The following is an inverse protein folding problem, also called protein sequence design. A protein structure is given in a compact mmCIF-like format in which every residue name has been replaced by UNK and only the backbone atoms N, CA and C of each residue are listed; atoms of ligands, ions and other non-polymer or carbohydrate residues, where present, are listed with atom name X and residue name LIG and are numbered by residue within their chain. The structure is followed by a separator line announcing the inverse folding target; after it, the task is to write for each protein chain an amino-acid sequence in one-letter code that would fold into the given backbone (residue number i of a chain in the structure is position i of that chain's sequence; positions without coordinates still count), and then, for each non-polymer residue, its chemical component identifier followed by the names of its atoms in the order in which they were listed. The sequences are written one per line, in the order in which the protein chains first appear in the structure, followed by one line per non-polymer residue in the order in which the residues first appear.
data_IF_448115483513
#
_entry.id   IF_448115483513
#
_cell.length_a   1.000
_cell.length_b   1.000
_cell.length_c   1.000
_cell.angle_alpha   90.00
_cell.angle_beta   90.00
_cell.angle_gamma   90.00
#
_symmetry.space_group_name_H-M   'P 1'
#
loop_
_entity.id
_entity.type
_entity.pdbx_description
1 polymer ?
#
# COMPACT_ATOMS: atom_id res chain seq x y z
N UNK A 1 -6.63 16.25 -9.01
CA UNK A 1 -6.58 14.99 -9.43
C UNK A 1 -7.78 14.09 -8.83
N UNK A 2 -8.65 13.54 -9.12
CA UNK A 2 -9.73 12.35 -8.66
C UNK A 2 -9.00 10.90 -8.51
N UNK A 3 -9.18 10.34 -6.97
CA UNK A 3 -8.41 8.88 -7.40
C UNK A 3 -8.70 8.51 -8.73
N UNK A 4 -9.99 8.42 -9.02
CA UNK A 4 -10.38 7.73 -10.41
C UNK A 4 -9.32 7.85 -11.45
N UNK A 5 -9.27 9.28 -11.51
CA UNK A 5 -8.00 9.57 -12.41
C UNK A 5 -6.64 8.55 -12.45
N UNK A 6 -6.17 8.35 -10.58
CA UNK A 6 -5.04 7.91 -10.24
C UNK A 6 -5.13 6.42 -11.03
N UNK A 7 -5.82 5.56 -10.64
CA UNK A 7 -6.17 4.68 -11.48
C UNK A 7 -6.26 4.21 -12.74
N UNK A 8 -6.14 5.16 -13.49
CA UNK A 8 -6.39 5.54 -15.09
C UNK A 8 -5.06 5.47 -15.47
N UNK A 9 -4.24 6.31 -14.84
CA UNK A 9 -2.88 7.22 -14.94
C UNK A 9 -2.29 5.83 -14.79
N UNK A 10 -2.12 5.19 -13.84
CA UNK A 10 -1.69 3.95 -13.81
C UNK A 10 -1.90 2.34 -14.47
N UNK A 11 -3.27 2.72 -15.29
CA UNK A 11 -3.24 1.28 -15.80
C UNK A 11 -4.39 0.30 -15.25
N UNK A 12 -4.54 1.13 -14.32
CA UNK A 12 -5.62 0.27 -13.68
C UNK A 12 -6.86 -0.06 -14.12
N UNK A 13 -7.40 -1.39 -14.89
CA UNK A 13 -8.45 -1.78 -14.80
C UNK A 13 -10.09 -1.36 -13.92
N UNK A 14 -11.02 -0.67 -14.20
CA UNK A 14 -12.47 -0.79 -13.36
C UNK A 14 -12.89 -1.97 -13.86
N UNK A 15 -13.41 -2.60 -12.67
CA UNK A 15 -13.89 -3.95 -12.63
C UNK A 15 -15.79 -3.75 -12.50
N UNK A 16 -16.25 -2.37 -12.00
CA UNK A 16 -17.61 -2.10 -11.78
C UNK A 16 -17.83 -1.18 -13.03
N UNK A 17 -18.83 -1.94 -13.78
CA UNK A 17 -19.15 -0.48 -15.05
C UNK A 17 -20.87 -0.67 -14.69
N UNK A 18 -21.78 0.60 -14.70
CA UNK A 18 -22.78 1.13 -15.47
C UNK A 18 -23.29 0.41 -16.28
N UNK A 19 -24.68 -0.39 -16.33
CA UNK A 19 -25.23 -1.01 -17.54
C UNK A 19 -26.04 -0.30 -18.59
N UNK A 20 -26.76 -0.77 -19.10
CA UNK A 20 -27.64 0.16 -20.01
C UNK A 20 -28.66 0.77 -19.49
N UNK A 21 -29.25 0.39 -17.86
CA UNK A 21 -30.40 0.96 -17.38
C UNK A 21 -29.88 1.64 -16.22
N UNK A 22 -28.86 1.86 -16.20
CA UNK A 22 -28.03 2.74 -14.99
C UNK A 22 -28.00 1.70 -13.87
N UNK A 23 -27.71 0.07 -13.45
CA UNK A 23 -27.62 -0.41 -12.40
C UNK A 23 -26.07 -0.85 -13.09
N UNK A 24 -25.42 -0.64 -11.23
CA UNK A 24 -23.79 -1.79 -11.09
C UNK A 24 -23.98 -2.66 -11.21
N UNK A 25 -22.88 -3.36 -12.56
CA UNK A 25 -22.57 -4.80 -12.57
C UNK A 25 -20.88 -5.29 -12.42
N UNK A 26 -20.47 -6.15 -11.81
CA UNK A 26 -19.17 -6.65 -12.28
C UNK A 26 -19.44 -7.82 -11.95
N UNK A 27 -18.73 -8.49 -13.37
CA UNK A 27 -17.81 -9.70 -13.48
C UNK A 27 -17.19 -10.75 -12.60
N UNK A 28 -17.28 -10.05 -11.20
CA UNK A 28 -16.64 -10.52 -9.42
C UNK A 28 -17.86 -10.78 -8.79
N UNK A 29 -18.72 -12.01 -9.39
CA UNK A 29 -20.13 -12.05 -8.42
C UNK A 29 -19.92 -12.50 -6.57
N UNK A 30 -18.70 -12.94 -6.48
CA UNK A 30 -18.02 -12.93 -4.85
C UNK A 30 -18.29 -11.24 -4.07
N UNK A 31 -18.44 -10.54 -4.91
CA UNK A 31 -18.71 -9.52 -4.07
C UNK A 31 -19.94 -8.54 -4.05
N UNK A 32 -20.83 -9.36 -4.91
CA UNK A 32 -22.15 -9.00 -5.04
C UNK A 32 -22.96 -9.45 -3.92
N UNK A 33 -23.97 -8.82 -3.69
CA UNK A 33 -25.08 -9.08 -2.36
C UNK A 33 -26.45 -9.39 -3.78
N UNK A 34 -26.72 -10.92 -3.79
CA UNK A 34 -28.18 -11.47 -4.12
C UNK A 34 -28.03 -10.62 -5.72
N UNK A 35 -26.45 -10.51 -5.90
CA UNK A 35 -26.90 -10.43 -7.56
C UNK A 35 -26.46 -9.18 -8.22
N UNK A 36 -26.57 -8.09 -6.82
CA UNK A 36 -26.13 -6.38 -6.81
C UNK A 36 -24.99 -6.57 -6.60
N UNK A 37 -24.39 -5.55 -6.86
CA UNK A 37 -23.57 -4.39 -6.47
C UNK A 37 -23.35 -3.32 -5.28
N UNK A 38 -23.18 -3.56 -3.48
CA UNK A 38 -23.56 -3.33 -2.61
C UNK A 38 -23.07 -1.73 -2.54
N UNK A 39 -24.08 -0.76 -1.92
CA UNK A 39 -24.11 0.30 -1.85
C UNK A 39 -22.39 0.72 -1.52
N UNK A 40 -22.00 0.15 -0.21
CA UNK A 40 -21.06 0.24 -0.23
C UNK A 40 -19.76 -0.13 -0.27
N UNK A 41 -19.58 -1.27 -1.93
CA UNK A 41 -18.61 -1.26 -2.63
C UNK A 41 -18.95 0.05 -4.01
N UNK A 42 -17.89 1.24 -4.04
CA UNK A 42 -17.30 2.04 -5.16
C UNK A 42 -17.31 1.61 -6.25
N UNK A 43 -15.71 0.50 -6.08
CA UNK A 43 -15.05 0.25 -7.50
C UNK A 43 -14.24 -0.85 -7.48
N UNK A 44 -13.80 -1.74 -7.84
CA UNK A 44 -12.75 -2.66 -7.92
C UNK A 44 -11.56 -2.35 -9.02
N UNK A 45 -10.37 -1.92 -8.40
CA UNK A 45 -9.55 -1.70 -9.75
C UNK A 45 -8.58 -3.40 -9.95
N UNK A 46 -8.18 -3.54 -11.10
CA UNK A 46 -7.00 -4.77 -11.16
C UNK A 46 -5.84 -4.13 -12.34
N UNK A 47 -4.91 -4.31 -11.71
CA UNK A 47 -3.86 -4.00 -12.13
C UNK A 47 -3.65 -4.26 -13.81
N UNK A 48 -3.06 -4.12 -14.86
CA UNK A 48 -2.68 -4.60 -15.77
C UNK A 48 -1.71 -5.97 -16.03
N UNK A 49 -1.04 -5.90 -14.97
CA UNK A 49 -0.56 -7.49 -15.28
C UNK A 49 -1.52 -8.30 -14.26
N UNK A 50 -2.30 -8.56 -13.63
CA UNK A 50 -3.49 -8.98 -13.04
C UNK A 50 -2.79 -9.52 -11.84
N UNK A 51 -1.95 -8.90 -10.97
CA UNK A 51 -1.23 -9.57 -9.76
C UNK A 51 -1.37 -8.55 -8.64
N UNK A 52 -2.59 -7.11 -9.09
CA UNK A 52 -2.57 -6.22 -7.65
C UNK A 52 -4.53 -5.74 -7.71
N UNK A 53 -4.84 -6.08 -6.65
CA UNK A 53 -6.79 -5.30 -6.64
C UNK A 53 -7.06 -4.72 -5.66
N UNK A 54 -7.31 -3.49 -5.83
CA UNK A 54 -8.09 -2.64 -4.91
C UNK A 54 -9.92 -2.49 -4.95
N UNK A 55 -9.87 -2.95 -3.91
CA UNK A 55 -11.39 -2.41 -3.24
C UNK A 55 -11.78 -1.06 -2.84
N UNK A 56 -12.64 -0.57 -3.60
CA UNK A 56 -12.81 1.33 -2.46
C UNK A 56 -14.70 0.89 -2.40
N UNK A 57 -14.00 0.97 -0.75
CA UNK A 57 -15.45 0.68 -0.26
C UNK A 57 -15.81 1.99 1.06
N UNK A 58 -17.09 2.33 0.86
CA UNK A 58 -18.16 3.71 1.67
C UNK A 58 -18.16 2.80 2.67
N UNK A 59 -17.83 3.65 3.96
CA UNK A 59 -18.18 3.16 5.31
C UNK A 59 -19.40 3.82 5.47
N UNK A 60 -20.74 3.27 5.51
CA UNK A 60 -21.62 3.58 6.00
C UNK A 60 -22.61 3.99 7.33
N UNK A 61 -21.93 3.11 8.01
CA UNK A 61 -21.82 3.56 9.73
C UNK A 61 -20.45 3.06 10.57
N UNK A 62 -20.18 4.08 11.15
CA UNK A 62 -18.61 4.38 11.83
C UNK A 62 -19.02 2.93 13.16
N UNK A 63 -19.91 2.70 13.48
CA UNK A 63 -20.31 2.34 14.51
C UNK A 63 -19.18 0.25 14.23
N UNK A 64 -19.41 0.20 13.40
CA UNK A 64 -19.00 -1.11 13.19
C UNK A 64 -17.56 -1.63 12.28
N UNK A 65 -16.86 -0.84 12.61
CA UNK A 65 -16.02 -1.39 11.48
C UNK A 65 -15.39 -2.44 11.36
N UNK A 66 -14.96 -2.76 12.46
CA UNK A 66 -14.42 -4.25 12.62
C UNK A 66 -15.24 -5.36 11.87
N UNK A 67 -16.35 -5.55 11.76
CA UNK A 67 -17.68 -6.28 11.32
C UNK A 67 -17.29 -6.05 9.88
N UNK A 68 -17.77 -4.84 9.50
CA UNK A 68 -17.05 -4.31 8.20
C UNK A 68 -16.07 -5.24 7.55
N UNK A 69 -14.94 -4.61 7.82
CA UNK A 69 -14.06 -5.27 7.72
C UNK A 69 -13.42 -6.72 7.63
N UNK A 70 -14.36 -7.34 8.62
CA UNK A 70 -14.37 -9.08 8.69
C UNK A 70 -15.59 -9.38 7.33
N UNK A 71 -16.77 -8.65 7.22
CA UNK A 71 -17.11 -9.46 6.54
C UNK A 71 -17.19 -9.32 4.91
N UNK A 72 -15.89 -8.46 4.28
CA UNK A 72 -14.92 -7.81 3.40
C UNK A 72 -13.76 -8.90 3.11
N UNK A 73 -13.24 -9.37 4.25
CA UNK A 73 -12.35 -9.70 4.47
C UNK A 73 -12.74 -11.50 4.12
N UNK A 74 -13.77 -11.60 4.86
CA UNK A 74 -14.95 -13.41 4.36
C UNK A 74 -14.79 -13.32 2.76
N UNK A 75 -15.75 -11.83 2.30
CA UNK A 75 -15.61 -11.89 0.63
C UNK A 75 -14.80 -12.32 -0.23
N UNK A 76 -13.43 -11.57 0.18
CA UNK A 76 -11.79 -11.79 -0.05
C UNK A 76 -11.68 -13.29 -0.25
N UNK A 77 -11.77 -13.99 0.55
CA UNK A 77 -11.24 -15.25 1.47
C UNK A 77 -12.28 -16.40 0.58
N UNK A 78 -13.33 -15.88 0.27
CA UNK A 78 -14.39 -16.28 -0.61
C UNK A 78 -13.82 -16.36 -2.21
N UNK A 79 -13.75 -15.57 -2.75
CA UNK A 79 -13.23 -15.23 -3.71
C UNK A 79 -11.77 -15.72 -4.27
N UNK A 80 -11.15 -15.61 -3.35
CA UNK A 80 -9.12 -16.30 -3.35
C UNK A 80 -9.61 -18.07 -3.28
N UNK A 81 -10.20 -18.90 -2.66
CA UNK A 81 -10.58 -19.54 -2.45
C UNK A 81 -11.50 -20.97 -3.58
N UNK A 82 -12.79 -19.99 -3.84
CA UNK A 82 -14.10 -20.55 -4.62
C UNK A 82 -14.04 -20.27 -5.90
N UNK A 83 -12.87 -19.77 -6.39
CA UNK A 83 -12.65 -19.12 -7.59
C UNK A 83 -12.59 -20.66 -8.48
N UNK A 84 -12.96 -20.92 -9.73
CA UNK A 84 -12.93 -21.97 -10.45
C UNK A 84 -11.72 -22.67 -10.93
N UNK A 85 -11.09 -23.46 -10.99
CA UNK A 85 -10.06 -24.13 -10.98
C UNK A 85 -9.21 -23.38 -12.11
N UNK A 86 -9.68 -23.28 -13.31
CA UNK A 86 -8.67 -22.41 -14.39
C UNK A 86 -8.60 -20.84 -14.31
N UNK A 87 -8.77 -20.24 -13.44
CA UNK A 87 -8.36 -19.18 -12.81
C UNK A 87 -7.38 -18.81 -11.86
N UNK A 88 -7.25 -20.54 -11.30
CA UNK A 88 -6.41 -20.49 -9.68
C UNK A 88 -5.24 -19.58 -9.78
N UNK A 89 -4.25 -19.76 -10.66
CA UNK A 89 -3.06 -19.68 -10.99
C UNK A 89 -2.46 -17.55 -10.72
N UNK A 90 -4.15 -17.16 -12.17
CA UNK A 90 -3.90 -15.68 -11.86
C UNK A 90 -4.31 -15.29 -10.27
N UNK A 91 -5.30 -15.63 -9.91
CA UNK A 91 -5.56 -15.73 -8.45
C UNK A 91 -4.30 -15.88 -7.45
N UNK A 92 -3.71 -16.81 -7.26
CA UNK A 92 -2.70 -17.08 -6.34
C UNK A 92 -1.88 -15.67 -6.63
N UNK A 93 -1.74 -15.14 -7.58
CA UNK A 93 -0.76 -13.78 -7.55
C UNK A 93 -1.75 -12.50 -6.68
N UNK A 94 -2.34 -13.05 -7.16
CA UNK A 94 -3.41 -11.53 -6.10
C UNK A 94 -3.75 -12.01 -4.97
N UNK A 95 -3.63 -12.82 -3.89
CA UNK A 95 -3.57 -13.41 -3.09
C UNK A 95 -3.05 -12.61 -2.00
N UNK A 96 -2.04 -12.13 -1.83
CA UNK A 96 -0.92 -11.14 -1.19
C UNK A 96 -0.75 -9.74 -1.58
N UNK A 97 -1.73 -9.29 -2.61
CA UNK A 97 -1.55 -8.20 -3.39
C UNK A 97 -3.27 -7.96 -3.22
N UNK A 98 -4.27 -7.93 -2.49
CA UNK A 98 -5.56 -7.54 -2.04
C UNK A 98 -5.50 -6.03 -1.19
N UNK A 99 -5.49 -4.96 -1.68
CA UNK A 99 -5.85 -3.95 -0.44
C UNK A 99 -7.70 -3.08 -0.82
N UNK A 100 -7.58 -3.24 0.31
CA UNK A 100 -9.03 -2.30 0.80
C UNK A 100 -8.81 -0.95 1.07
N UNK A 101 -9.38 -0.10 0.18
CA UNK A 101 -9.39 1.52 0.73
C UNK A 101 -10.44 1.66 1.50
N UNK A 102 -10.31 2.23 2.67
CA UNK A 102 -11.55 2.23 3.36
C UNK A 102 -12.20 4.03 3.33
N UNK A 103 -13.06 4.12 2.43
CA UNK A 103 -13.53 5.76 2.45
C UNK A 103 -14.56 5.90 3.60
N UNK A 104 -14.31 6.77 4.77
CA UNK A 104 -14.95 7.03 6.10
C UNK A 104 -15.30 9.07 5.97
N UNK A 105 -15.88 8.89 6.61
CA UNK A 105 -16.48 10.04 7.36
C UNK A 105 -16.70 10.20 9.02
N UNK A 106 -15.93 11.34 9.54
CA UNK A 106 -15.98 11.27 10.85
C UNK A 106 -15.04 11.05 11.41
N UNK A 107 -14.74 10.06 12.31
CA UNK A 107 -13.87 9.87 13.76
C UNK A 107 -13.82 8.72 13.74
N UNK A 108 -12.65 7.44 13.36
CA UNK A 108 -13.29 6.40 13.18
C UNK A 108 -11.51 5.47 13.36
N UNK A 109 -11.99 4.38 14.53
CA UNK A 109 -10.98 3.92 15.45
C UNK A 109 -9.90 2.93 14.16
N UNK A 110 -8.67 3.32 13.77
CA UNK A 110 -7.87 2.34 12.88
C UNK A 110 -7.53 1.00 12.90
N UNK A 111 -7.77 0.46 14.06
CA UNK A 111 -7.20 -0.88 14.82
C UNK A 111 -7.07 -1.71 13.30
N UNK A 112 -7.45 -1.77 12.20
CA UNK A 112 -8.24 -2.91 11.61
C UNK A 112 -6.28 -2.58 10.54
N UNK A 113 -6.17 -1.19 10.61
CA UNK A 113 -4.85 -1.32 9.47
C UNK A 113 -3.98 -2.39 9.80
N UNK A 114 -3.42 -2.71 10.83
CA UNK A 114 -2.69 -3.88 11.55
C UNK A 114 -2.80 -4.83 11.39
N UNK A 115 -4.67 -5.25 10.63
CA UNK A 115 -4.50 -6.84 10.22
C UNK A 115 -4.05 -6.85 8.81
N UNK A 116 -3.43 -7.32 8.57
CA UNK A 116 -2.75 -7.84 7.51
C UNK A 116 -3.09 -9.73 6.78
N UNK A 117 -4.14 -9.92 7.57
CA UNK A 117 -3.92 -11.52 7.43
C UNK A 117 -4.87 -12.00 5.93
N UNK A 118 -5.56 -11.04 5.34
CA UNK A 118 -6.47 -11.70 4.26
C UNK A 118 -6.30 -10.34 3.16
N UNK A 119 -6.03 -8.90 3.60
CA UNK A 119 -5.56 -7.63 2.76
C UNK A 119 -4.89 -6.86 3.39
N UNK A 120 -4.24 -5.61 2.62
CA UNK A 120 -4.17 -4.35 3.50
C UNK A 120 -5.12 -3.69 3.57
N UNK A 121 -5.51 -2.73 4.67
CA UNK A 121 -5.95 -1.78 4.42
C UNK A 121 -6.24 -0.41 4.84
N UNK A 122 -6.24 0.16 4.07
CA UNK A 122 -6.20 1.91 3.83
C UNK A 122 -7.36 2.63 4.50
N UNK A 123 -7.25 3.26 5.48
CA UNK A 123 -8.14 4.35 6.04
C UNK A 123 -7.98 5.60 5.38
N UNK A 124 -8.97 6.46 4.66
CA UNK A 124 -8.84 7.39 3.67
C UNK A 124 -9.83 8.36 4.26
N UNK A 125 -10.15 9.54 4.33
CA UNK A 125 -11.26 10.15 5.40
C UNK A 125 -11.54 11.11 3.79
N UNK A 126 -12.86 11.00 3.28
CA UNK A 126 -13.65 11.62 2.27
C UNK A 126 -14.81 12.33 3.44
N UNK A 127 -15.07 13.63 2.16
CA UNK A 127 -16.57 14.13 2.09
C UNK A 127 -17.38 12.90 1.83
N UNK A 128 -18.77 13.90 1.68
CA UNK A 128 -20.59 12.58 1.06
C UNK A 128 -20.41 12.48 -0.10
N UNK A 129 -19.15 13.07 -1.12
CA UNK A 129 -19.04 13.18 -2.56
C UNK A 129 -17.96 12.55 -2.90
N UNK A 130 -17.53 11.55 -2.21
CA UNK A 130 -16.04 10.52 -2.09
C UNK A 130 -14.44 11.48 -2.16
N UNK A 131 -14.50 12.52 -1.97
CA UNK A 131 -13.78 13.37 -2.17
C UNK A 131 -12.90 13.32 -0.93
N UNK A 132 -11.39 12.87 -0.80
CA UNK A 132 -10.40 12.60 -0.24
C UNK A 132 -10.07 13.50 0.44
N UNK A 133 -9.51 13.59 1.50
CA UNK A 133 -8.93 14.79 2.62
C UNK A 133 -7.53 14.25 1.80
N UNK A 134 -7.10 15.76 2.01
CA UNK A 134 -5.69 15.54 1.56
C UNK A 134 -4.44 15.41 2.48
N UNK A 135 -4.27 14.99 3.63
CA UNK A 135 -3.51 14.25 4.71
C UNK A 135 -3.56 12.84 4.05
N UNK A 136 -4.95 12.53 3.96
CA UNK A 136 -5.31 10.87 3.82
C UNK A 136 -4.89 10.60 2.04
N UNK A 137 -4.96 11.26 1.17
CA UNK A 137 -4.03 11.25 -0.37
C UNK A 137 -2.72 10.59 -0.45
N UNK A 138 -1.73 11.38 0.57
CA UNK A 138 -0.48 10.56 0.62
C UNK A 138 -0.85 9.54 0.95
N UNK A 139 -1.56 8.61 1.91
CA UNK A 139 -1.34 6.90 2.43
C UNK A 139 -1.75 5.86 1.01
N UNK A 140 -2.65 6.85 -0.26
CA UNK A 140 -2.89 5.74 -1.70
C UNK A 140 -1.42 5.72 -1.90
N UNK A 141 -1.17 4.44 -2.72
CA UNK A 141 0.44 3.92 -2.91
C UNK A 141 0.95 4.72 -4.38
N UNK A 142 -0.50 5.32 -5.17
CA UNK A 142 -0.29 5.98 -6.79
C UNK A 142 -0.23 7.37 -6.50
N UNK A 143 -0.60 7.92 -5.27
CA UNK A 143 -0.89 9.56 -5.71
C UNK A 143 0.44 10.34 -5.51
N UNK A 144 1.98 9.77 -5.98
CA UNK A 144 2.66 10.15 -5.79
C UNK A 144 3.27 11.07 -7.17
N UNK A 145 2.10 11.31 -8.08
CA UNK A 145 2.29 11.96 -8.98
C UNK A 145 3.22 13.46 -8.88
N UNK A 146 2.63 14.16 -7.83
CA UNK A 146 2.98 15.72 -7.46
C UNK A 146 4.66 15.76 -6.63
N UNK A 147 5.05 14.40 -6.47
CA UNK A 147 6.26 14.37 -5.76
C UNK A 147 7.38 14.74 -7.22
N UNK A 148 6.92 13.61 -8.75
CA UNK A 148 7.52 14.38 -9.18
C UNK A 148 7.99 15.52 -9.98
N UNK A 149 6.70 16.41 -10.02
CA UNK A 149 7.08 17.31 -10.63
C UNK A 149 7.73 18.18 -9.53
N UNK A 150 7.68 18.13 -8.25
CA UNK A 150 7.79 18.88 -7.12
C UNK A 150 9.52 19.61 -7.07
N UNK A 151 9.42 20.45 -7.10
CA UNK A 151 10.95 20.98 -7.23
C UNK A 151 11.65 20.46 -6.10
N UNK A 152 12.99 19.99 -6.13
CA UNK A 152 13.00 19.58 -4.74
C UNK A 152 14.34 20.74 -3.94
N UNK A 153 13.74 21.42 -3.25
CA UNK A 153 14.53 22.25 -2.61
C UNK A 153 15.98 22.23 -2.39
N UNK A 154 16.83 22.88 -3.04
CA UNK A 154 18.01 22.62 -2.68
C UNK A 154 18.78 22.68 -1.57
N UNK A 155 17.98 23.68 -0.66
CA UNK A 155 18.15 24.14 1.11
C UNK A 155 18.25 22.62 2.13
N UNK A 156 16.91 22.03 1.65
CA UNK A 156 16.36 20.83 2.26
C UNK A 156 17.63 19.77 1.86
N UNK A 157 17.21 19.39 0.18
CA UNK A 157 18.53 18.37 0.14
C UNK A 157 19.73 18.71 0.61
N UNK A 158 20.38 20.04 0.64
CA UNK A 158 21.41 20.20 1.39
C UNK A 158 21.48 19.97 2.62
N UNK A 159 20.79 20.14 3.62
CA UNK A 159 20.33 19.61 4.96
C UNK A 159 20.06 17.97 4.83
N UNK A 160 19.41 17.40 4.21
CA UNK A 160 19.35 15.79 4.41
C UNK A 160 20.85 15.63 3.82
N UNK A 161 21.36 15.73 2.97
CA UNK A 161 23.30 15.59 2.93
C UNK A 161 23.92 15.89 3.73
N UNK A 162 23.51 16.47 4.42
CA UNK A 162 24.43 17.05 5.71
C UNK A 162 24.00 16.22 6.68
N UNK A 163 22.90 15.49 6.90
CA UNK A 163 22.71 14.16 8.07
C UNK A 163 23.33 12.92 7.69
N UNK A 164 23.50 13.12 6.17
CA UNK A 164 24.38 11.60 6.37
C UNK A 164 25.98 11.61 6.22
N UNK A 165 26.60 10.42 6.32
CA UNK A 165 27.73 10.48 7.17
C UNK A 165 28.66 11.08 5.72
N UNK A 166 29.54 11.82 5.73
CA UNK A 166 30.29 12.24 4.50
C UNK A 166 31.33 10.74 3.86
N UNK A 167 31.38 10.86 2.75
CA UNK A 167 32.28 9.63 1.83
C UNK A 167 33.49 9.40 2.54
N UNK A 168 34.36 10.61 3.54
CA UNK A 168 35.61 10.54 4.01
C UNK A 168 35.12 9.58 5.41
N UNK A 169 34.64 9.97 6.20
CA UNK A 169 34.04 9.05 7.08
C UNK A 169 33.66 8.11 7.00
N UNK A 170 32.47 7.35 6.30
CA UNK A 170 31.99 6.43 6.64
C UNK A 170 31.65 6.15 4.40
N UNK A 171 32.91 6.34 3.64
CA UNK A 171 33.07 6.23 2.50
C UNK A 171 32.64 4.86 2.29
N UNK A 172 33.23 3.46 2.90
CA UNK A 172 32.00 2.26 2.43
C UNK A 172 30.86 1.94 2.23
N UNK A 173 30.23 3.02 2.92
CA UNK A 173 28.52 3.16 2.64
C UNK A 173 27.90 3.36 1.84
N UNK A 174 28.97 4.32 0.67
CA UNK A 174 28.81 4.80 -1.41
C UNK A 174 29.42 3.51 -1.98
N UNK A 175 29.90 2.55 -1.59
CA UNK A 175 30.33 1.28 -2.58
C UNK A 175 28.81 0.77 -2.58
N UNK A 176 29.41 0.10 -4.01
CA UNK A 176 27.90 -1.24 -4.26
C UNK A 176 29.06 -2.62 -3.64
N UNK A 177 28.42 -3.19 -2.61
CA UNK A 177 28.70 -4.28 -2.26
C UNK A 177 27.88 -5.38 -3.35
N UNK A 178 29.28 -6.31 -3.29
CA UNK A 178 28.84 -7.90 -4.36
C UNK A 178 28.37 -8.63 -3.46
N UNK A 179 27.06 -9.51 -3.25
CA UNK A 179 26.31 -10.71 -2.81
C UNK A 179 27.62 -11.33 -2.49
N UNK A 180 28.21 -11.52 -1.30
CA UNK A 180 28.69 -13.06 -0.86
C UNK A 180 27.70 -14.09 -0.38
N UNK A 181 28.24 -15.58 -1.33
CA UNK A 181 27.66 -16.38 -1.40
C UNK A 181 27.92 -16.94 0.34
N UNK A 182 26.57 -17.24 1.02
CA UNK A 182 26.33 -17.78 2.17
C UNK A 182 27.11 -19.20 2.48
N UNK A 183 28.32 -19.04 2.44
CA UNK A 183 29.13 -20.37 2.83
C UNK A 183 28.00 -21.52 3.85
N UNK A 184 28.55 -22.55 4.04
CA UNK A 184 27.45 -23.79 4.62
C UNK A 184 28.36 -23.64 6.49
N UNK A 185 28.91 -22.99 6.72
CA UNK A 185 29.27 -22.83 8.15
C UNK A 185 28.86 -22.02 8.77
N UNK A 186 28.16 -22.42 9.69
CA UNK A 186 26.93 -21.76 10.51
C UNK A 186 27.25 -20.61 11.37
N UNK A 187 28.21 -19.60 11.29
CA UNK A 187 28.24 -18.37 11.35
C UNK A 187 27.90 -17.20 11.05
N UNK A 188 26.88 -16.20 11.05
CA UNK A 188 26.59 -15.42 10.82
C UNK A 188 27.16 -14.67 10.24
N UNK A 189 28.35 -14.46 8.71
CA UNK A 189 29.26 -13.44 8.80
C UNK A 189 28.02 -11.98 8.20
N UNK A 190 28.33 -10.77 8.85
CA UNK A 190 27.97 -9.83 8.63
C UNK A 190 28.58 -9.09 7.06
N UNK A 191 26.85 -8.33 6.86
CA UNK A 191 27.78 -7.89 5.30
C UNK A 191 29.00 -6.79 5.44
N UNK A 192 28.90 -6.57 6.64
CA UNK A 192 30.02 -5.52 7.08
C UNK A 192 31.16 -6.18 7.67
N UNK A 193 32.54 -5.37 7.51
CA UNK A 193 33.37 -6.45 8.68
C UNK A 193 33.44 -5.30 9.79
N UNK A 194 34.09 -6.00 10.29
CA UNK A 194 33.98 -5.47 12.18
C UNK A 194 34.00 -3.74 12.52
N UNK A 195 35.25 -3.71 12.04
CA UNK A 195 35.74 -2.35 11.91
C UNK A 195 35.02 -1.18 10.96
N UNK A 196 34.34 -1.68 9.70
CA UNK A 196 33.27 -1.23 9.27
C UNK A 196 32.19 -0.74 9.96
N UNK A 197 31.42 -1.91 10.74
CA UNK A 197 30.38 -2.23 12.23
C UNK A 197 30.81 -1.19 13.17
N UNK A 198 31.83 -1.05 13.62
CA UNK A 198 32.28 0.05 15.03
C UNK A 198 32.14 1.24 14.43
N UNK A 199 32.63 1.63 13.05
CA UNK A 199 32.98 3.03 12.27
C UNK A 199 31.42 3.36 12.42
N UNK A 200 30.64 2.78 11.82
CA UNK A 200 28.70 3.02 11.66
C UNK A 200 28.35 3.42 13.08
N UNK A 201 28.45 2.29 14.25
CA UNK A 201 28.33 2.44 15.52
C UNK A 201 28.86 4.02 16.11
N UNK A 202 30.11 4.45 16.23
CA UNK A 202 30.65 5.21 16.41
C UNK A 202 30.26 6.95 15.46
N UNK A 203 29.85 6.58 14.59
CA UNK A 203 29.27 7.74 14.04
C UNK A 203 27.95 8.18 13.98
N UNK A 204 27.53 6.80 14.43
CA UNK A 204 25.57 7.03 14.98
C UNK A 204 25.42 7.64 16.22
N UNK A 205 26.95 6.99 17.37
CA UNK A 205 26.71 7.56 18.76
C UNK A 205 27.12 8.94 19.01
N UNK A 206 27.99 9.40 18.19
CA UNK A 206 28.23 10.86 18.28
C UNK A 206 26.98 12.14 17.79
N UNK A 207 26.78 11.75 16.20
CA UNK A 207 25.86 12.42 15.91
C UNK A 207 24.08 12.20 16.69
N UNK A 208 23.76 11.24 17.19
CA UNK A 208 23.04 11.03 17.89
C UNK A 208 22.58 11.91 19.30
N UNK A 209 23.85 11.89 19.57
CA UNK A 209 24.35 12.76 20.78
C UNK A 209 24.52 14.17 20.97
N UNK A 210 24.78 15.07 20.09
CA UNK A 210 24.78 15.98 19.52
C UNK A 210 23.18 16.93 19.13
N UNK A 211 21.84 15.79 18.82
CA UNK A 211 21.05 16.13 18.39
C UNK A 211 19.65 16.06 19.51
N UNK A 212 20.32 16.31 20.80
CA UNK A 212 19.36 16.29 21.95
C UNK A 212 20.28 17.45 22.79
#
# INVERSE_FOLDING_TARGET
MKWQECFQKYKYTELIDMDKDGERKTKLDFFCVEGKVPDELRQIYLSECGDELFLILRLSDVENMERFCNLWDNKILTFINFTPKQFREEIRKLQYNITQILLYEGAVEKKMEKSVSVSRKIFVKCNEDDELDDNDKMLLPFWFGDLESAEINKEERQKLENLLPSAEVLGFMYKKREKQRRQKTGENKYNFQENEWLAMEGWLKENVAERN
#
